data_IF_513939665767
#
_entry.id   IF_513939665767
#
_cell.length_a   1.000
_cell.length_b   1.000
_cell.length_c   1.000
_cell.angle_alpha   90.00
_cell.angle_beta   90.00
_cell.angle_gamma   90.00
#
_symmetry.space_group_name_H-M   'P 1'
#
loop_
_entity.id
_entity.type
_entity.pdbx_description
1 polymer ?
#
# COMPACT_ATOMS: atom_id res chain seq x y z
N UNK A 1 -3.82 12.26 6.99
CA UNK A 1 -3.90 10.98 7.67
C UNK A 1 -3.43 10.07 7.16
N UNK A 2 -2.84 8.97 7.35
CA UNK A 2 -2.91 7.67 6.21
C UNK A 2 -3.60 6.95 6.03
N UNK A 3 -4.37 6.25 4.92
CA UNK A 3 -5.13 4.99 5.22
C UNK A 3 -5.23 4.21 5.28
N UNK A 4 -5.77 3.04 6.43
CA UNK A 4 -5.83 1.53 6.37
C UNK A 4 -5.07 1.10 5.11
N UNK A 5 -5.07 -0.02 5.45
CA UNK A 5 -4.75 -0.74 4.20
C UNK A 5 -5.89 -1.76 3.41
N UNK A 6 -7.33 -1.35 3.86
CA UNK A 6 -7.88 -2.30 3.61
C UNK A 6 -8.87 -1.13 2.30
N UNK A 7 -8.89 0.52 2.80
CA UNK A 7 -9.56 1.41 2.11
C UNK A 7 -8.35 1.45 0.85
N UNK A 8 -7.18 1.17 0.58
CA UNK A 8 -6.36 0.92 -0.57
C UNK A 8 -6.64 -0.22 -1.06
N UNK A 9 -6.90 -1.40 -0.54
CA UNK A 9 -7.71 -2.65 -1.39
C UNK A 9 -8.42 -2.81 -1.89
N UNK A 10 -9.59 -1.60 -1.48
CA UNK A 10 -10.74 -1.45 -2.28
C UNK A 10 -10.37 -0.60 -3.86
N UNK A 11 -9.57 0.43 -3.30
CA UNK A 11 -8.92 1.01 -4.74
C UNK A 11 -8.50 0.39 -5.87
N UNK A 12 -7.51 -0.78 -5.23
CA UNK A 12 -7.19 -1.97 -6.38
C UNK A 12 -7.99 -2.67 -6.98
N UNK A 13 -9.40 -3.29 -5.81
CA UNK A 13 -10.19 -3.72 -6.63
C UNK A 13 -11.26 -2.93 -7.42
N UNK A 14 -11.18 -1.98 -7.23
CA UNK A 14 -11.84 -1.24 -8.68
C UNK A 14 -11.75 -0.53 -9.69
N UNK A 15 -9.89 -1.05 -9.38
CA UNK A 15 -9.12 -0.71 -10.59
C UNK A 15 -8.97 -2.26 -11.80
N UNK A 16 -9.28 -2.85 -10.85
CA UNK A 16 -9.04 -4.48 -11.87
C UNK A 16 -10.48 -4.66 -12.23
N UNK A 17 -11.48 -3.87 -12.10
CA UNK A 17 -12.86 -4.11 -13.38
C UNK A 17 -12.32 -3.08 -14.46
N UNK A 18 -11.59 -2.73 -14.76
CA UNK A 18 -10.90 -2.10 -15.89
C UNK A 18 -10.01 -2.81 -16.59
N UNK A 19 -8.63 -3.49 -15.60
CA UNK A 19 -7.60 -4.01 -16.35
C UNK A 19 -7.04 -4.87 -15.62
N UNK A 20 -6.33 -6.58 -16.13
CA UNK A 20 -5.60 -7.53 -15.49
C UNK A 20 -4.86 -6.81 -14.63
N UNK A 21 -4.26 -7.96 -13.22
CA UNK A 21 -3.80 -7.31 -12.76
C UNK A 21 -1.91 -7.38 -13.14
N UNK A 22 -1.85 -8.19 -13.72
CA UNK A 22 -0.31 -8.05 -14.47
C UNK A 22 -0.16 -6.47 -15.73
N UNK A 23 -0.97 -5.61 -15.42
CA UNK A 23 -1.31 -4.30 -16.20
C UNK A 23 -1.54 -2.98 -15.35
N UNK A 24 -1.35 -3.42 -14.02
CA UNK A 24 -2.13 -2.82 -12.77
C UNK A 24 -0.74 -2.05 -11.83
N UNK A 25 -0.56 -0.48 -12.42
CA UNK A 25 0.72 -0.25 -11.24
C UNK A 25 0.42 0.46 -9.96
N UNK A 26 0.39 0.73 -9.02
CA UNK A 26 0.16 0.74 -7.90
C UNK A 26 1.29 2.11 -7.90
N UNK A 27 0.64 3.11 -7.60
CA UNK A 27 1.70 4.86 -6.94
C UNK A 27 0.90 5.58 -5.96
N UNK A 28 1.17 6.60 -5.95
CA UNK A 28 0.51 7.69 -5.17
C UNK A 28 -0.11 8.59 -6.50
N UNK A 29 -1.66 8.96 -6.04
CA UNK A 29 -2.25 10.29 -7.09
C UNK A 29 -0.78 11.05 -7.24
N UNK A 30 -0.43 11.87 -6.56
CA UNK A 30 0.87 12.78 -6.69
C UNK A 30 2.09 12.63 -5.73
N UNK A 31 3.35 13.71 -6.01
CA UNK A 31 4.64 13.44 -5.03
C UNK A 31 4.36 13.94 -3.65
N UNK A 32 5.01 13.56 -2.71
CA UNK A 32 4.48 14.32 -1.25
C UNK A 32 5.32 15.13 -1.28
N UNK A 33 6.33 15.85 -2.23
CA UNK A 33 6.95 17.44 -1.60
C UNK A 33 6.04 18.37 -1.99
N UNK A 34 5.18 18.21 -2.73
CA UNK A 34 4.72 20.02 -3.30
C UNK A 34 3.36 20.12 -2.14
N UNK A 35 3.04 19.69 -0.95
CA UNK A 35 2.02 19.64 -0.37
C UNK A 35 2.28 19.87 1.10
N UNK A 36 3.97 19.81 1.38
CA UNK A 36 4.41 19.84 2.40
C UNK A 36 3.47 18.14 3.44
N UNK A 37 3.50 17.71 3.10
CA UNK A 37 3.27 16.18 3.58
C UNK A 37 4.34 15.60 4.48
N UNK A 38 4.34 16.02 6.16
CA UNK A 38 4.79 15.24 7.10
C UNK A 38 6.02 13.89 6.29
N UNK A 39 6.72 13.90 6.30
CA UNK A 39 8.00 12.68 5.88
C UNK A 39 7.72 11.16 6.53
N UNK A 40 6.71 11.47 7.86
CA UNK A 40 6.45 10.24 8.48
C UNK A 40 5.09 9.88 8.07
N UNK A 41 3.70 10.86 7.88
CA UNK A 41 2.59 10.36 7.02
C UNK A 41 2.92 9.72 5.76
N UNK A 42 3.97 10.48 4.71
CA UNK A 42 4.88 10.24 3.68
C UNK A 42 4.67 8.70 3.61
N UNK A 43 5.90 8.45 4.17
CA UNK A 43 6.23 7.03 4.66
C UNK A 43 5.13 5.42 5.13
N UNK A 44 4.20 6.00 6.19
CA UNK A 44 3.27 5.50 6.01
C UNK A 44 2.08 5.31 5.40
N UNK A 45 2.57 5.92 4.10
CA UNK A 45 0.88 5.84 2.99
C UNK A 45 1.75 5.03 2.18
N UNK A 46 3.07 5.06 2.05
CA UNK A 46 3.60 3.99 1.33
C UNK A 46 3.74 2.50 1.97
N UNK A 47 4.06 2.16 2.91
CA UNK A 47 3.55 1.14 3.67
C UNK A 47 1.98 0.75 4.02
N UNK A 48 1.02 1.16 3.68
CA UNK A 48 0.34 1.16 3.20
C UNK A 48 -0.40 0.61 1.85
N UNK A 49 0.19 1.14 0.82
CA UNK A 49 0.02 0.93 -0.56
C UNK A 49 0.19 -0.49 -0.25
N UNK A 50 1.79 -0.95 0.08
CA UNK A 50 2.15 -2.51 0.13
C UNK A 50 0.99 -3.23 0.48
N UNK A 51 0.50 -3.18 1.94
CA UNK A 51 -0.14 -4.25 2.35
C UNK A 51 -1.20 -4.05 2.01
N UNK A 52 -1.73 -3.33 1.64
CA UNK A 52 -3.10 -3.09 0.51
C UNK A 52 -2.98 -3.90 -0.57
N UNK A 53 -1.94 -3.94 -0.83
CA UNK A 53 -1.48 -5.05 -2.35
C UNK A 53 -1.27 -6.27 -2.26
N UNK A 54 -0.84 -6.68 -0.69
CA UNK A 54 -0.77 -7.92 -0.58
C UNK A 54 -2.04 -8.79 0.19
N UNK A 55 -2.96 -7.72 0.31
CA UNK A 55 -4.52 -8.12 0.36
C UNK A 55 -5.12 -8.62 -0.97
N UNK A 56 -4.50 -8.13 -1.74
CA UNK A 56 -5.58 -8.13 -3.17
C UNK A 56 -5.08 -9.26 -3.44
N UNK A 57 -3.45 -9.48 -3.01
CA UNK A 57 -2.56 -10.41 -4.29
C UNK A 57 -2.89 -11.93 -3.33
N UNK A 58 -3.55 -11.46 -1.82
CA UNK A 58 -4.22 -12.86 -1.33
C UNK A 58 -5.34 -13.69 -1.95
N UNK A 59 -5.90 -12.63 -2.15
CA UNK A 59 -7.20 -13.07 -2.81
C UNK A 59 -7.10 -13.81 -4.41
N UNK A 60 -6.23 -13.16 -5.17
CA UNK A 60 -5.47 -13.28 -6.60
C UNK A 60 -4.68 -14.55 -6.49
N UNK A 61 -4.89 -15.44 -5.10
CA UNK A 61 -3.83 -16.72 -5.16
C UNK A 61 -1.95 -15.87 -6.14
N UNK A 62 -1.58 -14.62 -6.03
CA UNK A 62 -0.60 -14.21 -6.03
C UNK A 62 0.45 -14.15 -5.00
N UNK A 63 2.10 -14.31 -5.22
CA UNK A 63 2.49 -14.11 -3.98
C UNK A 63 2.89 -13.04 -3.47
N UNK A 64 2.62 -13.00 -1.93
CA UNK A 64 2.62 -11.48 -1.14
C UNK A 64 4.14 -11.45 -0.77
N UNK A 65 4.45 -10.01 -0.96
CA UNK A 65 5.79 -9.69 -0.09
C UNK A 65 5.94 -8.91 1.33
N UNK A 66 6.82 -9.31 1.30
CA UNK A 66 7.46 -8.48 3.11
C UNK A 66 7.46 -7.38 3.31
N UNK A 67 7.61 -6.62 4.29
CA UNK A 67 7.27 -5.27 4.34
C UNK A 67 8.01 -4.92 5.71
N UNK A 68 9.20 -5.03 5.89
CA UNK A 68 9.82 -4.94 7.27
C UNK A 68 9.82 -3.73 7.73
N UNK A 69 9.24 -2.87 7.18
CA UNK A 69 8.31 -1.40 7.91
C UNK A 69 6.82 -1.62 8.70
N UNK A 70 6.60 -2.53 8.44
CA UNK A 70 5.27 -3.22 9.35
C UNK A 70 5.41 -4.26 9.88
N UNK A 71 6.78 -5.06 9.62
CA UNK A 71 6.99 -6.39 10.89
C UNK A 71 7.08 -5.34 12.19
N UNK A 72 6.58 -5.99 13.43
CA UNK A 72 6.80 -5.56 14.56
C UNK A 72 8.39 -6.04 15.21
N UNK A 73 8.90 -7.09 14.89
CA UNK A 73 9.99 -7.02 15.01
C UNK A 73 11.07 -6.33 14.72
N UNK A 74 10.51 -5.50 13.94
CA UNK A 74 11.73 -4.18 13.84
C UNK A 74 11.40 -2.78 14.15
N UNK A 75 10.30 -3.37 15.32
CA UNK A 75 9.79 -1.52 15.80
C UNK A 75 10.61 -1.52 17.19
N UNK A 76 10.55 -0.55 17.84
CA UNK A 76 11.29 -0.09 19.09
C UNK A 76 11.10 -0.60 20.47
N UNK A 77 9.35 -1.17 20.24
CA UNK A 77 8.81 -1.88 21.38
C UNK A 77 8.52 -3.57 21.64
N UNK A 78 9.90 -4.15 20.96
CA UNK A 78 10.20 -5.52 21.18
C UNK A 78 9.53 -6.20 22.26
#
# INVERSE_FOLDING_TARGET
AVEPPEFVANLIRRALEYLPPERLVLSTDCGFGREGLARRIAFYKCVAINLGANLVRRELKLPEVEIPAADPRWTFGG
#
